data_IF_547166669186
#
_entry.id   IF_547166669186
#
_cell.length_a   1.000
_cell.length_b   1.000
_cell.length_c   1.000
_cell.angle_alpha   90.00
_cell.angle_beta   90.00
_cell.angle_gamma   90.00
#
_symmetry.space_group_name_H-M   'P 1'
#
loop_
_entity.id
_entity.type
_entity.pdbx_description
1 polymer ?
#
# COMPACT_ATOMS: atom_id res chain seq x y z
N UNK A 1 3.73 9.91 -6.59
CA UNK A 1 2.47 9.77 -6.38
C UNK A 1 1.43 8.51 -6.21
N UNK A 2 2.16 7.37 -7.00
CA UNK A 2 1.39 6.44 -7.63
C UNK A 2 1.27 5.37 -6.23
N UNK A 3 2.11 5.11 -5.22
CA UNK A 3 2.19 3.98 -4.36
C UNK A 3 0.84 4.57 -2.95
N UNK A 4 0.65 5.98 -2.95
CA UNK A 4 -0.43 7.15 -2.06
C UNK A 4 -1.35 6.53 -2.50
N UNK A 5 -1.76 6.83 -4.23
CA UNK A 5 -3.13 6.45 -4.49
C UNK A 5 -3.53 4.85 -4.28
N UNK A 6 -2.28 3.68 -4.75
CA UNK A 6 -2.93 2.94 -4.59
C UNK A 6 -3.03 2.03 -2.80
N UNK A 7 -2.42 2.67 -1.98
CA UNK A 7 -2.71 2.34 -0.49
C UNK A 7 -4.30 2.61 -0.27
N UNK A 8 -4.31 4.32 -0.77
CA UNK A 8 -6.13 4.71 -0.30
C UNK A 8 -6.99 4.00 -0.77
N UNK A 9 -6.58 3.52 -2.21
CA UNK A 9 -7.70 2.57 -3.21
C UNK A 9 -7.63 1.33 -2.44
N UNK A 10 -6.56 0.52 -2.43
CA UNK A 10 -6.16 -0.85 -1.46
C UNK A 10 -7.31 -0.93 0.12
N UNK A 11 -6.87 0.40 0.91
CA UNK A 11 -7.54 0.19 2.05
C UNK A 11 -8.82 0.42 1.58
N UNK A 12 -10.01 1.15 1.12
CA UNK A 12 -11.04 1.68 1.07
C UNK A 12 -11.58 0.33 0.43
N UNK A 13 -10.96 -0.41 -0.72
CA UNK A 13 -11.87 -1.45 -0.77
C UNK A 13 -12.03 -2.44 0.45
N UNK A 14 -10.92 -2.50 1.03
CA UNK A 14 -10.62 -3.33 2.02
C UNK A 14 -11.97 -3.40 3.22
N UNK A 15 -12.16 -1.75 3.82
CA UNK A 15 -13.11 -1.40 4.23
C UNK A 15 -14.34 -1.51 3.57
N UNK A 16 -14.65 -1.15 2.38
CA UNK A 16 -15.95 -1.50 1.66
C UNK A 16 -16.10 -3.14 2.12
N UNK A 17 -15.51 -3.66 1.85
CA UNK A 17 -15.23 -5.56 1.93
C UNK A 17 -15.86 -5.71 3.38
N UNK A 18 -14.80 -5.43 4.20
CA UNK A 18 -15.31 -5.89 6.01
C UNK A 18 -16.77 -5.11 6.14
N UNK A 19 -16.78 -3.97 6.09
CA UNK A 19 -18.66 -3.11 5.99
C UNK A 19 -19.58 -4.28 5.29
N UNK A 20 -19.71 -4.99 4.90
CA UNK A 20 -20.20 -6.03 3.76
C UNK A 20 -20.46 -7.49 4.85
N UNK A 21 -18.70 -7.62 5.00
CA UNK A 21 -18.94 -8.93 5.66
C UNK A 21 -17.60 -9.15 7.14
N UNK A 22 -17.77 -8.43 7.64
CA UNK A 22 -17.48 -8.42 9.01
C UNK A 22 -16.52 -9.75 9.85
N UNK A 23 -16.86 -10.88 9.32
CA UNK A 23 -16.40 -12.21 9.23
C UNK A 23 -15.39 -12.51 8.74
N UNK A 24 -15.71 -11.89 7.48
CA UNK A 24 -14.09 -12.30 6.66
C UNK A 24 -13.07 -11.10 6.81
N UNK A 25 -12.98 -10.39 8.01
CA UNK A 25 -11.47 -9.22 8.64
C UNK A 25 -10.37 -9.96 8.88
N UNK A 26 -9.91 -11.64 8.79
CA UNK A 26 -8.70 -12.13 9.03
C UNK A 26 -8.16 -12.46 7.30
N UNK A 27 -9.12 -12.83 6.60
CA UNK A 27 -7.74 -12.79 4.85
C UNK A 27 -8.17 -11.54 4.67
N UNK A 28 -9.33 -10.57 4.38
CA UNK A 28 -9.22 -9.61 4.61
C UNK A 28 -8.22 -8.47 4.57
N UNK A 29 -7.55 -8.25 5.95
CA UNK A 29 -6.42 -7.96 6.48
C UNK A 29 -5.45 -8.20 6.18
N UNK A 30 -4.95 -9.63 6.09
CA UNK A 30 -4.13 -10.32 5.54
C UNK A 30 -3.69 -10.10 3.99
N UNK A 31 -4.37 -10.17 3.11
CA UNK A 31 -4.31 -9.59 2.31
C UNK A 31 -4.47 -8.26 1.67
N UNK A 32 -5.06 -7.22 2.32
CA UNK A 32 -4.74 -5.87 2.64
C UNK A 32 -3.01 -5.64 2.47
N UNK A 33 -2.91 -6.10 4.13
CA UNK A 33 -1.44 -5.94 4.52
C UNK A 33 -0.29 -6.22 3.54
N UNK A 34 -0.58 -7.38 2.41
CA UNK A 34 0.48 -7.62 1.68
C UNK A 34 0.86 -6.61 0.55
N UNK A 35 -0.63 -6.30 -0.09
CA UNK A 35 -1.06 -5.24 -0.80
C UNK A 35 -0.15 -4.22 -0.47
N UNK A 36 -0.34 -3.42 0.46
CA UNK A 36 0.13 -2.36 1.02
C UNK A 36 2.01 -2.75 1.09
N UNK A 37 2.43 -3.70 1.50
CA UNK A 37 3.59 -3.93 1.55
C UNK A 37 4.31 -4.07 -0.08
N UNK A 38 3.31 -4.28 -0.76
CA UNK A 38 3.80 -3.92 -2.76
C UNK A 38 3.91 -2.79 -3.30
N UNK A 39 2.77 -1.91 -2.72
CA UNK A 39 2.75 -0.56 -2.70
C UNK A 39 3.84 -0.08 -1.82
N UNK A 40 4.14 0.25 -1.12
CA UNK A 40 5.44 0.24 0.03
C UNK A 40 6.98 0.05 0.04
N UNK A 41 6.93 -0.78 -1.11
CA UNK A 41 8.10 -1.20 -1.64
C UNK A 41 8.49 -0.28 -3.15
N UNK A 42 7.57 -0.15 -3.64
CA UNK A 42 7.84 0.97 -4.65
C UNK A 42 8.08 2.22 -4.10
N UNK A 43 7.20 2.70 -3.21
CA UNK A 43 7.87 3.89 -2.94
C UNK A 43 9.05 4.06 -2.23
N UNK A 44 9.36 3.22 -1.60
CA UNK A 44 11.10 3.04 -1.30
C UNK A 44 11.98 3.11 -1.71
N UNK A 45 11.24 2.16 -2.74
CA UNK A 45 12.48 2.37 -4.42
C UNK A 45 12.66 3.82 -5.06
N UNK A 46 11.50 4.44 -5.21
CA UNK A 46 11.56 5.54 -5.66
C UNK A 46 12.12 6.58 -4.97
N UNK A 47 12.05 6.89 -3.04
CA UNK A 47 12.58 7.45 -2.96
C UNK A 47 14.09 7.27 -2.75
N UNK A 48 14.82 6.42 -2.43
CA UNK A 48 15.82 5.64 -2.77
C UNK A 48 16.76 6.24 -4.07
N UNK A 49 16.05 6.09 -4.93
CA UNK A 49 16.86 6.92 -6.39
C UNK A 49 16.43 8.17 -6.32
N UNK A 50 15.68 8.70 -5.58
CA UNK A 50 15.44 10.45 -5.55
C UNK A 50 16.31 11.06 -4.56
N UNK A 51 17.21 9.80 -3.54
CA UNK A 51 18.33 10.40 -2.91
C UNK A 51 19.46 10.40 -3.04
N UNK A 52 19.91 9.22 -3.47
CA UNK A 52 20.82 9.08 -4.45
C UNK A 52 21.34 10.51 -5.72
N UNK A 53 20.45 10.64 -6.35
CA UNK A 53 20.39 12.03 -7.53
C UNK A 53 20.14 13.19 -6.48
N UNK A 54 19.95 13.12 -5.53
CA UNK A 54 19.81 14.47 -4.49
C UNK A 54 21.34 14.97 -3.96
N UNK A 55 21.51 13.93 -3.61
CA UNK A 55 22.72 13.95 -2.44
C UNK A 55 24.59 13.32 -2.57
N UNK A 56 23.95 11.93 -3.83
CA UNK A 56 25.13 11.01 -4.17
C UNK A 56 26.16 11.48 -5.32
N UNK A 57 25.35 11.46 -5.98
CA UNK A 57 25.83 12.02 -7.84
C UNK A 57 25.53 13.45 -7.62
#
# INVERSE_FOLDING_TARGET
FGPALAIGNLVGHAMDALGRNPEAQPVIQTNMILGLAFAEAIAIYALVIGFMIGFVF
#
